data_IF_438366687331
#
_entry.id   IF_438366687331
#
_cell.length_a   1.000
_cell.length_b   1.000
_cell.length_c   1.000
_cell.angle_alpha   90.00
_cell.angle_beta   90.00
_cell.angle_gamma   90.00
#
_symmetry.space_group_name_H-M   'P 1'
#
loop_
_entity.id
_entity.type
_entity.pdbx_description
1 polymer ?
#
# COMPACT_ATOMS: atom_id res chain seq x y z
N UNK A 1 12.65 17.92 -26.16
CA UNK A 1 13.36 16.86 -24.68
C UNK A 1 12.37 17.49 -23.63
N UNK A 2 11.73 18.16 -23.55
CA UNK A 2 10.67 18.95 -22.26
C UNK A 2 8.86 18.03 -22.28
N UNK A 3 8.68 18.21 -23.78
CA UNK A 3 7.52 17.40 -24.36
C UNK A 3 7.49 15.76 -23.39
N UNK A 4 8.74 14.88 -23.17
CA UNK A 4 8.67 13.58 -22.78
C UNK A 4 8.42 13.88 -21.43
N UNK A 5 8.79 14.34 -20.52
CA UNK A 5 8.42 14.45 -19.12
C UNK A 5 6.74 15.16 -18.65
N UNK A 6 6.52 15.86 -20.13
CA UNK A 6 5.18 16.38 -19.74
C UNK A 6 4.16 14.96 -19.84
N UNK A 7 4.59 14.10 -20.30
CA UNK A 7 3.86 12.90 -20.58
C UNK A 7 4.15 11.71 -19.54
N UNK A 8 4.85 11.86 -18.78
CA UNK A 8 5.62 11.23 -17.23
C UNK A 8 4.07 10.79 -17.01
N UNK A 9 2.91 12.09 -16.46
CA UNK A 9 1.66 12.20 -15.87
C UNK A 9 0.77 11.63 -17.16
N UNK A 10 0.28 10.71 -17.66
CA UNK A 10 -0.69 10.20 -18.01
C UNK A 10 -1.46 10.54 -16.50
N UNK A 11 -2.59 11.26 -17.06
CA UNK A 11 -3.39 11.30 -15.62
C UNK A 11 -3.90 10.16 -15.85
N UNK A 12 -3.04 9.36 -14.06
CA UNK A 12 -4.06 8.30 -13.87
C UNK A 12 -5.72 8.35 -13.27
N UNK A 13 -6.98 7.48 -13.90
CA UNK A 13 -7.90 7.86 -14.07
C UNK A 13 -8.24 7.80 -12.27
N UNK A 14 -9.18 9.01 -11.90
CA UNK A 14 -9.25 9.15 -10.89
C UNK A 14 -9.34 8.09 -9.40
N UNK A 15 -10.07 7.44 -10.17
CA UNK A 15 -10.48 5.89 -9.17
C UNK A 15 -9.05 5.18 -8.32
N UNK A 16 -7.88 5.05 -9.52
CA UNK A 16 -6.43 4.36 -9.80
C UNK A 16 -5.90 6.06 -8.61
N UNK A 17 -6.20 7.20 -8.82
CA UNK A 17 -5.39 8.38 -8.00
C UNK A 17 -6.15 8.30 -6.21
N UNK A 18 -7.62 7.95 -6.37
CA UNK A 18 -8.16 7.59 -4.73
C UNK A 18 -7.01 6.09 -4.34
N UNK A 19 -6.92 5.40 -4.92
CA UNK A 19 -6.29 4.03 -4.58
C UNK A 19 -4.48 4.81 -4.11
N UNK A 20 -4.12 5.30 -4.93
CA UNK A 20 -3.02 5.92 -4.49
C UNK A 20 -2.91 6.10 -3.39
N UNK A 21 -3.88 7.59 -3.40
CA UNK A 21 -3.98 8.33 -1.96
C UNK A 21 -4.41 7.53 -0.59
N UNK A 22 -4.83 6.64 -0.84
CA UNK A 22 -5.33 5.40 0.42
C UNK A 22 -4.27 4.44 0.69
N UNK A 23 -3.57 4.25 -0.47
CA UNK A 23 -1.80 3.51 0.24
C UNK A 23 -0.73 4.37 0.85
N UNK A 24 -1.23 6.30 0.52
CA UNK A 24 -0.45 7.05 0.70
C UNK A 24 -0.51 7.42 2.45
N UNK A 25 -2.17 7.12 2.90
CA UNK A 25 -2.03 7.71 3.92
C UNK A 25 -1.65 6.08 4.87
N UNK A 26 -1.91 5.06 4.41
CA UNK A 26 -0.97 4.22 5.19
C UNK A 26 0.36 4.35 5.56
N UNK A 27 0.88 4.73 4.11
CA UNK A 27 1.91 4.89 4.70
C UNK A 27 2.84 5.81 6.17
N UNK A 28 1.84 7.43 5.56
CA UNK A 28 2.24 8.38 6.95
C UNK A 28 1.58 7.65 8.27
N UNK A 29 0.76 7.33 8.37
CA UNK A 29 -0.15 6.46 9.31
C UNK A 29 0.96 5.35 9.98
N UNK A 30 1.50 4.60 9.50
CA UNK A 30 2.55 3.77 9.89
C UNK A 30 3.67 3.90 9.83
N UNK A 31 4.12 5.32 9.50
CA UNK A 31 5.39 6.37 9.55
C UNK A 31 5.32 6.87 10.44
N UNK A 32 4.34 7.58 10.78
CA UNK A 32 4.08 8.03 12.21
C UNK A 32 3.84 7.52 13.28
N UNK A 33 3.68 5.80 13.07
CA UNK A 33 3.28 4.61 14.53
C UNK A 33 4.87 4.17 14.48
N UNK A 34 6.26 3.98 13.63
CA UNK A 34 6.97 4.13 13.57
C UNK A 34 8.26 5.26 14.47
N UNK A 35 7.69 6.50 14.00
CA UNK A 35 8.38 7.56 14.73
C UNK A 35 8.27 7.74 16.32
N UNK A 36 6.60 7.62 16.18
CA UNK A 36 6.35 7.84 17.68
C UNK A 36 6.34 6.56 18.66
N UNK A 37 6.94 5.45 18.06
CA UNK A 37 7.57 4.45 19.17
C UNK A 37 9.34 4.81 19.53
N UNK A 38 10.15 5.17 18.64
CA UNK A 38 11.29 5.49 18.58
C UNK A 38 11.18 7.22 19.80
N UNK A 39 10.45 8.04 19.84
CA UNK A 39 10.19 9.47 20.29
C UNK A 39 9.83 9.06 21.90
N UNK A 40 8.49 8.16 22.09
CA UNK A 40 8.49 7.52 23.18
C UNK A 40 8.75 6.48 23.68
N UNK A 41 9.78 6.25 23.32
CA UNK A 41 10.40 4.73 23.70
C UNK A 41 10.64 3.86 25.18
N UNK A 42 10.95 4.75 26.29
CA UNK A 42 10.61 5.32 27.43
C UNK A 42 9.26 4.93 27.99
N UNK A 43 8.50 6.02 27.56
CA UNK A 43 7.04 5.80 28.28
C UNK A 43 6.30 4.50 27.64
N UNK A 44 6.61 4.27 26.46
CA UNK A 44 5.79 2.85 25.76
C UNK A 44 6.37 2.08 26.80
N UNK A 45 7.73 1.43 27.63
CA UNK A 45 8.77 0.41 28.13
C UNK A 45 7.67 0.86 29.21
N UNK A 46 7.54 1.73 30.16
CA UNK A 46 7.20 2.08 31.04
C UNK A 46 5.58 1.45 31.73
N UNK A 47 4.85 2.21 30.80
CA UNK A 47 3.11 1.92 30.66
C UNK A 47 2.60 0.96 29.88
N UNK A 48 2.94 0.68 28.70
CA UNK A 48 2.92 -0.15 27.90
C UNK A 48 4.04 -1.55 27.21
N UNK A 49 4.51 -2.53 28.30
CA UNK A 49 6.06 -2.96 28.20
C UNK A 49 5.27 -4.61 27.03
N UNK A 50 3.77 -4.69 26.63
CA UNK A 50 3.75 -5.76 25.61
C UNK A 50 2.88 -5.36 24.47
N UNK A 51 3.09 -5.23 23.29
CA UNK A 51 4.35 -5.57 22.84
C UNK A 51 5.75 -5.31 23.33
N UNK A 52 5.51 -4.10 23.37
CA UNK A 52 6.40 -3.02 23.72
C UNK A 52 7.08 -2.15 22.29
N UNK A 53 7.86 -1.21 22.54
CA UNK A 53 8.10 0.42 21.45
C UNK A 53 8.94 -1.18 20.00
N UNK A 54 9.68 -1.53 20.88
CA UNK A 54 10.37 -2.61 19.53
C UNK A 54 10.10 -3.23 18.28
N UNK A 55 8.60 -3.51 19.08
CA UNK A 55 7.79 -4.20 18.43
C UNK A 55 6.77 -3.04 17.43
N UNK A 56 6.64 -1.95 18.09
CA UNK A 56 5.58 -1.08 17.30
C UNK A 56 6.47 -0.26 16.13
N UNK A 57 7.82 -0.21 16.35
CA UNK A 57 8.69 0.22 15.78
C UNK A 57 9.27 -0.86 14.13
N UNK A 58 9.27 -2.10 14.51
CA UNK A 58 9.51 -2.64 13.71
C UNK A 58 8.78 -2.85 12.58
N UNK A 59 6.83 -3.33 13.40
CA UNK A 59 5.80 -3.15 12.29
C UNK A 59 5.57 -1.83 11.80
N UNK A 60 6.06 -1.34 12.31
CA UNK A 60 5.32 0.43 11.35
C UNK A 60 6.33 0.81 10.35
N UNK A 61 7.69 0.31 10.70
CA UNK A 61 8.29 0.95 9.42
C UNK A 61 8.26 -0.51 8.10
N UNK A 62 8.02 -2.06 8.49
CA UNK A 62 7.69 -2.46 7.67
C UNK A 62 6.34 -1.92 6.84
N UNK A 63 4.94 -2.15 7.57
CA UNK A 63 4.07 -1.49 7.02
C UNK A 63 4.12 0.10 6.29
N UNK A 64 4.57 1.10 6.66
CA UNK A 64 5.11 1.95 5.57
C UNK A 64 5.64 1.75 4.21
N UNK A 65 6.50 0.72 4.76
CA UNK A 65 7.51 0.41 3.32
C UNK A 65 6.90 -0.44 2.62
N UNK A 66 6.14 -1.19 2.78
CA UNK A 66 5.46 -2.39 1.55
C UNK A 66 4.31 -1.26 0.88
N UNK A 67 3.83 -0.37 1.99
CA UNK A 67 2.82 0.63 1.69
C UNK A 67 3.52 1.50 0.53
N UNK A 68 4.58 2.03 0.46
CA UNK A 68 5.31 3.03 0.29
C UNK A 68 5.35 2.55 -1.10
N UNK A 69 6.13 1.11 -1.44
CA UNK A 69 6.46 -0.13 -2.42
C UNK A 69 4.94 -0.07 -3.44
N UNK A 70 4.01 -0.04 -2.80
CA UNK A 70 2.22 -0.16 -3.35
C UNK A 70 2.17 0.93 -4.11
N UNK A 71 2.29 1.81 -3.38
CA UNK A 71 2.06 3.75 -3.76
C UNK A 71 2.77 3.73 -5.12
N UNK A 72 4.00 3.09 -5.05
CA UNK A 72 5.26 3.42 -6.17
C UNK A 72 4.73 2.68 -7.39
N UNK A 73 4.46 1.34 -7.31
CA UNK A 73 3.66 0.22 -7.94
C UNK A 73 2.85 0.84 -8.90
N UNK A 74 1.53 1.62 -8.26
CA UNK A 74 0.43 2.42 -8.65
C UNK A 74 1.05 3.28 -9.72
N UNK A 75 1.44 4.37 -9.26
CA UNK A 75 2.27 5.62 -10.12
C UNK A 75 2.98 5.21 -11.25
N UNK A 76 3.70 4.01 -11.25
CA UNK A 76 4.74 3.22 -11.94
C UNK A 76 3.56 2.46 -13.05
N UNK A 77 2.44 2.86 -12.96
CA UNK A 77 1.41 1.45 -13.45
C UNK A 77 2.01 -0.14 -13.87
N UNK A 78 2.54 -0.37 -12.69
CA UNK A 78 3.12 -2.30 -12.62
C UNK A 78 1.89 -2.91 -13.06
N UNK A 79 2.10 -3.67 -13.72
CA UNK A 79 1.01 -4.61 -14.38
C UNK A 79 -0.14 -4.99 -13.22
N UNK A 80 0.80 -5.90 -12.35
CA UNK A 80 0.61 -6.38 -10.76
C UNK A 80 0.39 -5.53 -9.39
N UNK A 81 0.18 -4.29 -9.71
CA UNK A 81 0.48 -3.30 -8.79
C UNK A 81 -1.05 -3.19 -8.34
N UNK A 82 -2.28 -3.45 -8.89
CA UNK A 82 -3.71 -3.79 -8.63
C UNK A 82 -3.75 -4.66 -7.83
N UNK A 83 -3.27 -6.15 -8.06
CA UNK A 83 -3.34 -7.44 -7.53
C UNK A 83 -2.50 -6.99 -5.94
N UNK A 84 -1.32 -6.62 -6.61
CA UNK A 84 -0.29 -6.69 -5.21
C UNK A 84 -1.13 -5.57 -4.04
N UNK A 85 -1.92 -4.42 -4.41
CA UNK A 85 -2.35 -3.53 -3.91
C UNK A 85 -2.90 -4.58 -2.52
N UNK A 86 -4.10 -5.33 -3.41
CA UNK A 86 -5.57 -6.19 -2.62
C UNK A 86 -5.27 -6.91 -1.64
N UNK A 87 -4.15 -7.81 -2.37
CA UNK A 87 -3.13 -8.70 -1.58
C UNK A 87 -2.52 -7.95 -0.22
N UNK A 88 -1.87 -6.95 -0.21
CA UNK A 88 -1.68 -6.16 0.70
C UNK A 88 -2.76 -5.74 1.46
N UNK A 89 -3.31 -5.08 0.97
CA UNK A 89 -4.99 -4.69 2.02
C UNK A 89 -5.85 -5.88 2.59
N UNK A 90 -5.59 -6.98 1.99
CA UNK A 90 -6.18 -8.46 2.78
C UNK A 90 -4.48 -8.72 4.11
N UNK A 91 -3.64 -8.68 3.79
CA UNK A 91 -2.72 -9.03 4.63
C UNK A 91 -2.59 -7.90 6.09
N UNK A 92 -2.66 -6.97 5.68
CA UNK A 92 -2.88 -5.68 6.49
C UNK A 92 -4.33 -5.78 7.51
N UNK A 93 -5.25 -5.73 6.58
CA UNK A 93 -6.24 -5.88 7.57
C UNK A 93 -6.45 -7.29 8.10
N UNK A 94 -5.90 -8.25 7.93
CA UNK A 94 -5.41 -9.61 9.16
C UNK A 94 -4.58 -9.06 9.77
N UNK A 95 -3.69 -8.47 9.56
CA UNK A 95 -2.49 -8.09 10.78
C UNK A 95 -2.95 -7.14 11.67
N UNK A 96 -3.91 -5.83 11.41
CA UNK A 96 -4.43 -5.20 12.07
C UNK A 96 -5.73 -5.80 13.10
N UNK A 97 -6.32 -6.90 12.55
CA UNK A 97 -7.29 -7.70 13.29
C UNK A 97 -6.46 -9.02 14.43
N UNK A 98 -5.49 -9.28 14.15
CA UNK A 98 -4.43 -10.06 14.76
C UNK A 98 -4.21 -8.94 15.96
N UNK A 99 -3.32 -7.93 15.88
CA UNK A 99 -2.66 -7.34 16.70
C UNK A 99 -3.37 -6.65 17.69
N UNK A 100 -5.28 -6.30 17.56
CA UNK A 100 -6.30 -5.47 17.88
C UNK A 100 -6.69 -7.03 19.17
N UNK A 101 -6.79 -8.11 18.75
CA UNK A 101 -7.70 -9.11 19.38
C UNK A 101 -6.59 -9.88 20.70
N UNK A 102 -5.31 -9.54 19.97
CA UNK A 102 -4.23 -10.66 20.72
C UNK A 102 -3.01 -9.88 21.50
N UNK A 103 -2.83 -9.00 21.19
CA UNK A 103 -1.53 -7.62 21.50
C UNK A 103 -2.40 -6.62 22.05
N UNK A 104 -3.82 -6.03 22.10
CA UNK A 104 -4.66 -4.91 22.99
C UNK A 104 -5.62 -5.54 23.36
N UNK A 105 -5.26 -6.48 24.53
CA UNK A 105 -7.08 -7.20 24.88
C UNK A 105 -7.34 -6.21 26.11
N UNK A 106 -6.75 -5.43 26.94
CA UNK A 106 -6.83 -4.58 27.74
C UNK A 106 -7.06 -3.36 27.56
N UNK A 107 -7.15 -2.76 26.28
CA UNK A 107 -7.86 -1.51 25.63
C UNK A 107 -9.28 -1.77 25.33
N UNK A 108 -9.68 -0.76 26.64
CA UNK A 108 -11.08 -0.81 26.39
C UNK A 108 -11.39 0.04 25.16
N UNK A 109 -11.83 -0.69 23.66
CA UNK A 109 -12.07 -0.26 22.82
C UNK A 109 -13.76 -0.67 22.77
N UNK A 110 -14.56 0.36 22.63
CA UNK A 110 -16.31 0.04 22.16
C UNK A 110 -16.09 0.37 21.03
N UNK A 111 -15.07 0.88 19.76
CA UNK A 111 -15.27 1.15 18.75
C UNK A 111 -14.82 -0.04 17.62
N UNK A 112 -15.13 -1.35 18.15
CA UNK A 112 -14.40 -2.84 17.73
C UNK A 112 -15.62 -2.20 16.41
N UNK A 113 -16.80 -2.33 16.34
CA UNK A 113 -18.31 -2.80 15.32
C UNK A 113 -17.41 -1.40 14.32
N UNK A 114 -17.26 -0.25 14.44
CA UNK A 114 -16.69 0.94 13.62
C UNK A 114 -15.48 0.61 13.06
N UNK A 115 -14.49 -0.36 13.49
CA UNK A 115 -13.49 -0.63 12.58
C UNK A 115 -13.62 -1.60 11.95
N UNK A 116 -14.68 -2.63 12.26
CA UNK A 116 -14.99 -3.30 11.45
C UNK A 116 -15.63 -3.21 9.98
N UNK A 117 -16.24 -2.36 10.04
CA UNK A 117 -17.37 -1.90 8.82
C UNK A 117 -16.18 -0.59 8.44
N UNK A 118 -15.37 -0.15 8.75
CA UNK A 118 -14.34 0.82 8.02
C UNK A 118 -13.50 -0.20 7.36
N UNK A 119 -13.10 -1.52 7.73
CA UNK A 119 -12.14 -2.39 7.04
C UNK A 119 -12.57 -2.88 6.00
N UNK A 120 -14.35 -3.11 6.10
CA UNK A 120 -14.96 -4.26 5.07
C UNK A 120 -15.01 -2.64 3.40
N UNK A 121 -15.14 -1.85 4.33
CA UNK A 121 -15.25 -0.71 3.09
C UNK A 121 -14.38 -0.28 2.84
N UNK A 122 -13.21 -0.33 3.06
CA UNK A 122 -11.49 -0.14 2.75
C UNK A 122 -11.92 -1.06 1.46
N UNK A 123 -12.01 -2.64 2.18
CA UNK A 123 -11.63 -3.67 1.14
C UNK A 123 -12.39 -3.86 -0.39
N UNK A 124 -13.82 -3.61 0.17
CA UNK A 124 -15.12 -3.63 -0.63
C UNK A 124 -15.14 -2.25 -1.82
N UNK A 125 -14.26 -1.43 -1.51
CA UNK A 125 -13.80 -0.29 -2.17
C UNK A 125 -12.80 -0.31 -2.70
N UNK A 126 -12.16 -1.10 -2.41
CA UNK A 126 -10.56 -1.06 -3.15
C UNK A 126 -11.11 -2.67 -4.36
N UNK A 127 -11.70 -3.77 -4.05
CA UNK A 127 -11.97 -4.19 -4.73
C UNK A 127 -12.93 -3.90 -6.12
N UNK A 128 -13.93 -3.16 -5.99
CA UNK A 128 -14.73 -1.96 -7.11
C UNK A 128 -14.08 -1.24 -7.41
N UNK A 129 -12.81 -0.58 -6.99
CA UNK A 129 -11.97 0.35 -7.85
C UNK A 129 -10.81 -0.22 -9.03
N UNK A 130 -10.92 -1.45 -8.06
CA UNK A 130 -9.74 -2.20 -9.51
C UNK A 130 -10.46 -3.61 -10.34
N UNK A 131 -11.87 -3.32 -10.46
CA UNK A 131 -12.82 -3.94 -10.99
C UNK A 131 -13.37 -3.37 -12.00
N UNK A 132 -13.29 -1.93 -11.69
CA UNK A 132 -13.19 -0.86 -12.83
C UNK A 132 -12.46 -1.20 -14.35
N UNK A 133 -13.08 -1.43 -15.53
CA UNK A 133 -12.66 -1.48 -16.36
C UNK A 133 -11.54 0.28 -16.65
N UNK A 134 -11.90 0.80 -16.65
CA UNK A 134 -10.69 2.06 -16.15
C UNK A 134 -9.06 1.52 -15.97
N UNK A 135 -9.11 1.34 -14.52
CA UNK A 135 -8.64 0.80 -13.63
C UNK A 135 -8.01 -0.66 -14.16
N UNK A 136 -8.38 -1.80 -14.72
CA UNK A 136 -7.62 -2.38 -15.35
C UNK A 136 -6.92 -2.41 -16.75
N UNK A 137 -7.54 -1.41 -17.79
CA UNK A 137 -6.78 -0.55 -18.90
C UNK A 137 -5.31 0.11 -18.30
N UNK A 138 -5.84 0.91 -17.45
CA UNK A 138 -4.59 1.46 -16.53
C UNK A 138 -3.55 0.71 -16.16
N UNK A 139 -3.68 -0.58 -16.07
CA UNK A 139 -2.76 -1.37 -14.98
C UNK A 139 -2.10 -2.53 -16.44
N UNK A 140 -3.23 -2.93 -17.63
CA UNK A 140 -2.38 -3.33 -18.73
C UNK A 140 -2.03 -2.55 -19.62
N UNK A 141 -2.22 -1.49 -19.80
CA UNK A 141 -1.68 -0.88 -20.97
C UNK A 141 -0.46 -0.15 -20.85
N UNK A 142 0.42 0.10 -19.86
CA UNK A 142 1.76 0.31 -19.53
C UNK A 142 2.68 -0.78 -19.47
N UNK A 143 2.11 -2.05 -19.44
CA UNK A 143 2.73 -3.59 -19.23
C UNK A 143 3.39 -3.64 -20.52
N UNK A 144 1.86 -3.63 -21.99
CA UNK A 144 2.69 -3.90 -22.99
C UNK A 144 3.91 -3.11 -23.88
N UNK A 145 4.01 -2.00 -23.33
CA UNK A 145 4.75 -0.70 -23.95
C UNK A 145 6.17 -1.22 -23.39
N UNK A 146 6.19 -1.64 -22.01
CA UNK A 146 7.68 -1.73 -21.25
C UNK A 146 8.00 -3.55 -21.58
N UNK A 147 7.58 -4.74 -22.16
CA UNK A 147 7.58 -5.57 -22.50
C UNK A 147 8.16 -5.38 -24.02
N UNK A 148 7.47 -4.63 -24.63
CA UNK A 148 7.81 -4.40 -26.51
C UNK A 148 8.75 -3.70 -26.46
N UNK A 149 9.18 -3.11 -25.53
CA UNK A 149 10.48 -2.03 -25.78
C UNK A 149 11.66 -3.23 -25.25
N UNK A 150 11.46 -3.67 -24.15
CA UNK A 150 12.47 -5.32 -23.62
C UNK A 150 12.95 -6.34 -25.25
N UNK A 151 11.93 -6.42 -25.58
CA UNK A 151 12.29 -7.41 -26.78
C UNK A 151 13.03 -6.78 -27.96
N UNK A 152 12.69 -4.95 -28.21
CA UNK A 152 13.28 -4.48 -29.12
C UNK A 152 14.94 -4.53 -28.81
N UNK A 153 15.24 -4.42 -27.62
CA UNK A 153 16.68 -4.02 -26.91
C UNK A 153 17.19 -4.98 -26.64
N UNK A 154 16.92 -6.12 -27.54
CA UNK A 154 17.73 -7.54 -27.13
C UNK A 154 18.40 -7.35 -28.56
N UNK A 155 19.94 -7.32 -28.26
CA UNK A 155 20.41 -7.35 -29.66
C UNK A 155 21.28 -8.78 -30.35
N UNK A 156 20.46 -10.36 -29.72
CA UNK A 156 20.81 -11.32 -29.75
C UNK A 156 19.61 -11.92 -30.96
N UNK A 157 18.29 -11.32 -31.37
CA UNK A 157 17.75 -11.39 -32.18
C UNK A 157 18.09 -10.70 -34.10
N UNK A 158 18.69 -9.68 -33.96
CA UNK A 158 18.69 -8.91 -35.32
C UNK A 158 20.01 -9.58 -35.63
N UNK A 159 20.42 -10.93 -35.71
CA UNK A 159 21.82 -11.80 -36.15
C UNK A 159 21.77 -13.16 -36.51
N UNK A 160 20.42 -13.52 -36.20
CA UNK A 160 19.66 -14.58 -37.42
C UNK A 160 19.18 -14.02 -38.75
#
# INVERSE_FOLDING_TARGET
MIRKIKNFFFKAPFFVTILGVMALILVVLNATRFGTALVQWNLILDFMPKPGPAYIAATGLLWASCWLIIYLSIQLAWRRGGVAFLLLSFLYASYYWIDRFFLQPHAERSNALFAFIATLLFLIGSMIILALPESRAYFAGKGEVNESKAEITNPKELLN
#
